data_IF_022349933738
#
_entry.id   IF_022349933738
#
_cell.length_a   1.000
_cell.length_b   1.000
_cell.length_c   1.000
_cell.angle_alpha   90.00
_cell.angle_beta   90.00
_cell.angle_gamma   90.00
#
_symmetry.space_group_name_H-M   'P 1'
#
loop_
_entity.id
_entity.type
_entity.pdbx_description
1 polymer ?
#
# COMPACT_ATOMS: atom_id res chain seq x y z
N UNK A 1 15.07 -1.08 22.56
CA UNK A 1 14.48 -0.71 20.95
C UNK A 1 14.12 -1.98 20.35
N UNK A 2 13.03 -2.10 19.42
CA UNK A 2 13.05 -3.31 18.94
C UNK A 2 13.41 -2.80 17.82
N UNK A 3 13.89 -4.14 16.84
CA UNK A 3 14.37 -4.21 15.44
C UNK A 3 13.30 -4.15 14.72
N UNK A 4 13.55 -3.19 13.64
CA UNK A 4 12.69 -2.97 12.48
C UNK A 4 11.97 -3.73 11.96
N UNK A 5 11.18 -4.43 11.30
CA UNK A 5 10.21 -5.04 10.77
C UNK A 5 9.77 -4.79 9.50
N UNK A 6 10.02 -5.38 7.99
CA UNK A 6 9.37 -4.85 7.14
C UNK A 6 7.85 -5.56 6.95
N UNK A 7 7.37 -3.91 6.51
CA UNK A 7 5.57 -4.12 6.08
C UNK A 7 5.42 -3.49 4.62
N UNK A 8 4.57 -4.09 4.05
CA UNK A 8 3.75 -3.24 3.07
C UNK A 8 2.33 -2.97 3.44
N UNK A 9 2.23 -1.68 2.55
CA UNK A 9 1.39 -0.58 2.43
C UNK A 9 0.92 -0.93 0.64
N UNK A 10 -0.73 -1.02 0.80
CA UNK A 10 -1.42 -0.73 -0.13
C UNK A 10 -1.64 0.66 0.13
N UNK A 11 -1.62 1.85 -0.94
CA UNK A 11 -2.51 3.11 -1.27
C UNK A 11 -2.98 3.02 -2.25
N UNK A 12 -4.28 4.00 -1.92
CA UNK A 12 -5.56 4.12 -3.60
C UNK A 12 -6.10 5.35 -2.95
N UNK A 13 -6.13 5.66 -3.76
CA UNK A 13 -7.09 7.30 -4.04
C UNK A 13 -7.96 7.17 -5.32
N UNK A 14 -9.11 7.39 -5.14
CA UNK A 14 -9.85 8.06 -6.49
C UNK A 14 -10.47 9.00 -7.02
N UNK A 15 -10.28 10.35 -5.87
CA UNK A 15 -10.83 11.76 -5.50
C UNK A 15 -10.06 12.65 -5.40
N UNK A 16 -10.26 13.85 -5.35
CA UNK A 16 -9.46 15.10 -5.26
C UNK A 16 -8.02 14.83 -5.71
N UNK A 17 -7.32 14.80 -6.79
CA UNK A 17 -6.50 14.95 -7.21
C UNK A 17 -5.46 13.40 -6.65
N UNK A 18 -5.72 11.95 -7.14
CA UNK A 18 -5.53 10.87 -6.54
C UNK A 18 -4.19 11.19 -6.57
N UNK A 19 -3.70 11.18 -6.89
CA UNK A 19 -1.65 10.96 -7.69
C UNK A 19 -1.54 11.94 -6.38
N UNK A 20 -1.44 13.19 -6.14
CA UNK A 20 -1.33 13.81 -4.96
C UNK A 20 -1.51 13.47 -3.74
N UNK A 21 -2.60 12.70 -3.75
CA UNK A 21 -3.10 12.42 -2.32
C UNK A 21 -2.25 10.81 -1.71
N UNK A 22 -1.86 10.16 -2.95
CA UNK A 22 -1.07 8.72 -2.87
C UNK A 22 0.42 9.67 -2.35
N UNK A 23 1.02 10.65 -2.98
CA UNK A 23 2.23 11.23 -2.67
C UNK A 23 2.61 11.61 -1.28
N UNK A 24 1.24 12.39 -1.06
CA UNK A 24 1.62 13.23 0.41
C UNK A 24 1.51 12.02 0.97
N UNK A 25 0.76 10.79 1.48
CA UNK A 25 0.55 9.48 2.07
C UNK A 25 2.06 9.15 1.99
N UNK A 26 2.74 8.79 0.98
CA UNK A 26 4.40 8.24 1.15
C UNK A 26 5.41 9.47 2.11
N UNK A 27 4.87 10.56 2.11
CA UNK A 27 5.96 11.72 2.86
C UNK A 27 4.92 11.46 4.20
N UNK A 28 3.84 11.25 4.18
CA UNK A 28 3.72 10.68 6.15
C UNK A 28 3.78 9.70 6.62
N UNK A 29 3.79 8.59 5.87
CA UNK A 29 4.39 7.55 6.52
C UNK A 29 5.84 7.33 6.41
N UNK A 30 6.47 8.19 5.87
CA UNK A 30 8.14 8.51 6.31
C UNK A 30 8.25 9.43 7.50
N UNK A 31 7.23 10.48 7.75
CA UNK A 31 7.48 11.39 8.44
C UNK A 31 6.91 10.55 10.56
N UNK A 32 6.32 8.91 9.95
CA UNK A 32 6.11 8.58 11.02
C UNK A 32 7.14 8.30 11.83
N UNK A 33 7.29 8.49 13.24
CA UNK A 33 8.89 8.60 14.03
C UNK A 33 8.99 7.03 14.32
N UNK A 34 8.41 5.63 14.12
CA UNK A 34 8.59 4.71 14.17
C UNK A 34 8.46 3.69 12.86
N UNK A 35 8.37 4.23 11.82
CA UNK A 35 8.13 3.94 10.14
C UNK A 35 9.09 4.36 9.34
N UNK A 36 9.78 4.03 8.23
CA UNK A 36 10.29 4.56 7.18
C UNK A 36 10.08 4.13 5.96
N UNK A 37 10.20 4.75 5.05
CA UNK A 37 9.57 4.18 4.00
C UNK A 37 11.16 4.13 2.75
N UNK A 38 11.31 2.58 3.03
CA UNK A 38 12.22 1.98 2.26
C UNK A 38 12.00 1.58 0.51
N UNK A 39 11.18 1.43 0.03
CA UNK A 39 10.72 1.47 -1.21
C UNK A 39 9.45 1.98 -1.56
N UNK A 40 9.22 2.27 -2.54
CA UNK A 40 8.15 2.50 -2.78
C UNK A 40 7.54 2.44 -4.86
N UNK A 41 6.68 1.88 -5.18
CA UNK A 41 6.32 1.23 -6.29
C UNK A 41 5.86 2.51 -7.42
N UNK A 42 5.97 2.37 -8.95
CA UNK A 42 5.32 2.84 -9.55
C UNK A 42 4.23 3.25 -9.41
N UNK A 43 2.95 4.45 -9.57
CA UNK A 43 1.86 4.53 -9.70
C UNK A 43 1.16 3.93 -10.87
N UNK A 44 0.33 3.32 -10.32
CA UNK A 44 -0.62 2.77 -11.00
C UNK A 44 -2.03 2.97 -11.25
N UNK A 45 -2.62 3.14 -12.69
CA UNK A 45 -3.71 3.31 -12.99
C UNK A 45 -4.75 2.08 -12.78
N UNK A 46 -6.09 2.04 -12.63
CA UNK A 46 -7.09 1.00 -12.82
C UNK A 46 -8.40 1.44 -12.71
N UNK A 47 -9.06 0.92 -13.30
CA UNK A 47 -10.49 0.95 -13.35
C UNK A 47 -11.38 1.01 -11.73
N UNK A 48 -11.62 1.75 -11.25
CA UNK A 48 -12.83 1.27 -9.77
C UNK A 48 -13.51 -0.30 -10.14
N UNK A 49 -13.66 -0.38 -9.02
CA UNK A 49 -14.62 -1.73 -9.05
C UNK A 49 -16.20 -1.33 -9.36
N UNK A 50 -16.99 -2.56 -10.25
CA UNK A 50 -18.14 -1.98 -10.57
C UNK A 50 -18.96 -2.89 -10.16
N UNK A 51 -19.98 -2.92 -9.77
CA UNK A 51 -21.47 -4.03 -9.25
C UNK A 51 -22.54 -3.40 -8.81
N UNK A 52 -23.66 -3.68 -8.97
CA UNK A 52 -24.67 -3.40 -8.19
C UNK A 52 -24.87 -2.70 -6.63
N UNK A 53 -25.41 -1.02 -6.88
CA UNK A 53 -25.54 -0.45 -5.88
C UNK A 53 -23.63 -0.12 -5.36
N UNK A 54 -23.10 -0.09 -6.53
CA UNK A 54 -21.91 0.74 -6.30
C UNK A 54 -22.01 2.03 -6.97
N UNK A 55 -21.67 3.06 -7.33
CA UNK A 55 -21.99 4.31 -8.07
C UNK A 55 -20.40 4.63 -9.37
N UNK A 56 -21.41 4.88 -9.91
CA UNK A 56 -20.09 5.33 -10.96
C UNK A 56 -18.93 6.12 -10.38
N UNK A 57 -17.82 5.91 -10.59
CA UNK A 57 -16.60 6.69 -9.98
C UNK A 57 -15.22 6.83 -10.63
N UNK A 58 -14.14 7.84 -10.79
CA UNK A 58 -13.73 7.83 -11.08
C UNK A 58 -12.12 6.59 -11.11
N UNK A 59 -11.38 6.36 -11.83
CA UNK A 59 -10.14 5.79 -11.70
C UNK A 59 -9.39 5.82 -10.79
N UNK A 60 -9.16 4.20 -10.03
CA UNK A 60 -7.99 4.57 -8.85
C UNK A 60 -6.34 4.49 -9.45
N UNK A 61 -5.61 5.30 -8.76
CA UNK A 61 -4.19 5.65 -8.60
C UNK A 61 -4.00 4.86 -7.39
N UNK A 62 -3.07 3.46 -7.49
CA UNK A 62 -2.05 2.91 -6.88
C UNK A 62 -1.26 2.85 -6.55
N UNK A 63 -0.41 2.75 -5.45
CA UNK A 63 0.67 2.08 -5.65
C UNK A 63 1.03 1.48 -3.86
N UNK A 64 2.25 0.44 -3.97
CA UNK A 64 2.60 -0.07 -2.96
C UNK A 64 4.10 0.61 -2.57
N UNK A 65 3.86 0.64 -0.64
CA UNK A 65 5.23 1.15 -0.16
C UNK A 65 5.87 -0.23 0.35
N UNK A 66 7.43 -0.14 0.67
CA UNK A 66 8.20 -0.99 1.72
C UNK A 66 8.25 -0.04 2.94
N UNK A 67 7.60 -0.65 3.83
CA UNK A 67 8.25 0.28 5.05
C UNK A 67 9.28 -0.90 6.08
N UNK A 68 10.05 0.21 6.61
CA UNK A 68 11.03 -0.32 8.05
C UNK A 68 9.87 -0.01 9.36
N UNK A 69 9.34 -0.41 9.88
CA UNK A 69 8.71 -0.40 11.10
C UNK A 69 8.89 -0.92 12.15
N UNK A 70 8.68 0.17 13.64
CA UNK A 70 9.12 -0.60 15.49
C UNK A 70 7.44 -0.69 15.50
N UNK A 71 6.64 -0.32 14.84
CA UNK A 71 5.62 -0.47 15.09
C UNK A 71 4.74 -1.87 15.51
N UNK A 72 4.13 -2.57 16.15
CA UNK A 72 3.37 -3.83 15.78
C UNK A 72 1.98 -3.35 15.27
N UNK A 73 1.65 -4.65 14.45
CA UNK A 73 0.59 -4.48 13.65
C UNK A 73 -0.58 -3.80 13.51
N UNK A 74 -0.82 -4.24 14.76
CA UNK A 74 -2.05 -2.97 15.40
C UNK A 74 -1.76 -1.37 15.46
N UNK A 75 -0.98 -1.24 15.85
CA UNK A 75 -0.32 0.28 16.09
C UNK A 75 -0.07 0.58 14.86
N UNK A 76 0.47 -0.09 13.82
CA UNK A 76 0.63 0.14 12.33
C UNK A 76 -0.33 0.81 11.84
N UNK A 77 -1.50 -0.09 12.27
CA UNK A 77 -3.15 -0.13 11.58
C UNK A 77 -3.65 1.56 11.93
N UNK A 78 -2.98 1.53 13.34
CA UNK A 78 -3.75 2.57 13.78
C UNK A 78 -3.50 4.04 13.63
N UNK A 79 -1.86 4.15 12.92
CA UNK A 79 -1.24 5.08 12.51
C UNK A 79 -1.56 5.16 10.75
N UNK A 80 -1.83 3.84 10.19
CA UNK A 80 -2.25 4.20 8.71
C UNK A 80 -3.74 4.60 8.70
N UNK A 81 -4.57 4.81 9.89
CA UNK A 81 -5.59 4.87 9.81
C UNK A 81 -5.77 6.76 10.26
N UNK A 82 -4.83 7.50 10.98
CA UNK A 82 -4.37 8.31 10.91
C UNK A 82 -4.39 9.34 10.42
N UNK A 83 -3.73 8.45 9.31
CA UNK A 83 -2.83 9.44 8.01
C UNK A 83 -4.04 8.98 7.04
N UNK A 84 -5.14 8.72 7.06
CA UNK A 84 -6.51 8.76 6.39
C UNK A 84 -7.43 9.69 6.77
N UNK A 85 -7.39 9.92 8.20
CA UNK A 85 -8.28 10.05 8.80
C UNK A 85 -7.65 12.34 8.29
N UNK A 86 -6.14 12.25 8.45
CA UNK A 86 -5.00 13.61 8.38
C UNK A 86 -5.56 14.10 6.70
N UNK A 87 -6.29 13.03 5.55
CA UNK A 87 -6.12 13.82 4.39
C UNK A 87 -7.53 13.39 3.92
N UNK A 88 -8.62 13.91 5.48
CA UNK A 88 -9.97 13.98 5.22
C UNK A 88 -10.81 12.42 4.03
N UNK A 89 -10.36 11.09 4.59
CA UNK A 89 -11.12 10.13 4.26
C UNK A 89 -12.51 10.66 4.82
N UNK A 90 -13.61 11.64 4.08
CA UNK A 90 -15.01 11.46 4.40
C UNK A 90 -15.50 9.73 4.25
N UNK A 91 -15.74 9.33 5.71
CA UNK A 91 -16.90 8.31 6.08
C UNK A 91 -17.95 8.43 5.69
N UNK A 92 -18.36 8.81 4.33
CA UNK A 92 -19.93 8.97 4.10
C UNK A 92 -20.57 7.30 4.08
N UNK A 93 -21.54 7.34 4.51
CA UNK A 93 -21.90 5.73 4.73
C UNK A 93 -21.39 4.59 3.73
N UNK A 94 -20.91 3.91 4.33
CA UNK A 94 -19.90 3.14 3.67
C UNK A 94 -20.56 2.17 2.59
N UNK A 95 -20.47 2.51 1.57
CA UNK A 95 -20.63 1.67 0.28
C UNK A 95 -19.85 1.17 -0.33
N UNK A 96 -19.61 -0.25 -0.11
CA UNK A 96 -18.31 -0.76 -0.36
C UNK A 96 -17.75 -1.49 -1.55
N UNK A 97 -16.80 -0.54 -2.22
CA UNK A 97 -15.40 -0.24 -2.82
C UNK A 97 -16.41 0.88 -3.49
N UNK A 98 -17.13 2.18 -2.52
CA UNK A 98 -17.32 3.48 -2.96
C UNK A 98 -16.15 3.78 -3.26
N UNK A 99 -16.62 5.43 -3.40
CA UNK A 99 -15.45 6.55 -4.13
C UNK A 99 -14.27 6.92 -2.95
N UNK A 100 -13.53 6.74 -2.63
CA UNK A 100 -12.15 7.38 -1.36
C UNK A 100 -11.16 8.56 -1.78
N UNK A 101 -10.96 9.11 -0.44
CA UNK A 101 -9.82 10.01 -0.79
C UNK A 101 -8.52 9.55 -0.80
N UNK A 102 -8.56 8.66 0.28
CA UNK A 102 -7.10 8.07 0.09
C UNK A 102 -7.75 6.50 1.06
N UNK A 103 -6.99 5.55 0.66
CA UNK A 103 -7.12 4.28 1.40
C UNK A 103 -5.68 3.81 1.80
N UNK A 104 -5.18 2.97 2.93
CA UNK A 104 -4.28 2.63 3.23
C UNK A 104 -4.20 1.17 3.98
N UNK A 105 -3.90 0.51 3.41
CA UNK A 105 -4.06 -1.20 3.48
C UNK A 105 -2.65 -1.85 4.25
N UNK A 106 -2.83 -2.51 5.62
CA UNK A 106 -1.70 -2.83 5.59
C UNK A 106 -1.53 -4.67 5.34
N UNK A 107 -0.42 -4.98 4.11
CA UNK A 107 -0.97 -6.21 2.49
C UNK A 107 -0.19 -7.06 3.52
N UNK A 108 1.62 -6.82 4.39
CA UNK A 108 1.86 -7.90 4.76
C UNK A 108 2.86 -7.33 5.86
N UNK A 109 3.24 -7.72 6.73
CA UNK A 109 3.66 -7.99 8.19
C UNK A 109 4.94 -8.52 8.29
N UNK A 110 6.17 -8.99 8.19
CA UNK A 110 6.93 -9.99 7.77
C UNK A 110 6.29 -10.98 6.87
N UNK A 111 6.58 -12.19 7.51
CA UNK A 111 5.81 -13.35 7.37
C UNK A 111 4.66 -13.74 7.90
N UNK A 112 4.24 -13.05 8.91
CA UNK A 112 3.45 -13.11 10.02
C UNK A 112 1.91 -13.11 9.41
N UNK A 113 1.27 -14.19 10.34
CA UNK A 113 -0.46 -14.58 10.11
C UNK A 113 -0.89 -13.52 11.10
N UNK A 114 -1.79 -13.41 10.91
CA UNK A 114 -2.48 -12.56 12.43
C UNK A 114 -4.34 -12.88 11.48
N UNK A 115 -5.21 -13.52 12.28
CA UNK A 115 -6.93 -13.72 12.25
C UNK A 115 -7.34 -12.99 13.51
N UNK A 116 -8.06 -12.13 13.30
CA UNK A 116 -8.48 -10.72 14.54
C UNK A 116 -9.83 -10.06 13.96
N UNK A 117 -10.13 -9.37 14.75
CA UNK A 117 -11.66 -8.70 14.45
C UNK A 117 -11.21 -7.45 13.77
N UNK A 118 -9.91 -6.97 13.80
CA UNK A 118 -9.34 -5.81 13.37
C UNK A 118 -8.79 -5.72 12.22
N UNK A 119 -7.95 -7.01 12.25
CA UNK A 119 -6.75 -6.41 11.00
C UNK A 119 -6.84 -8.27 10.80
N UNK A 120 -6.78 -8.33 9.58
CA UNK A 120 -6.28 -9.93 9.15
C UNK A 120 -4.84 -9.64 8.38
N UNK A 121 -3.90 -10.74 8.66
CA UNK A 121 -2.83 -10.56 7.81
C UNK A 121 -2.27 -12.05 7.29
N UNK A 122 -1.73 -12.39 6.20
CA UNK A 122 -1.99 -11.44 5.10
C UNK A 122 -2.92 -10.66 4.42
N UNK A 123 -3.58 -9.45 3.78
CA UNK A 123 -4.45 -9.00 3.76
C UNK A 123 -5.30 -9.84 2.97
N UNK A 124 -6.80 -10.22 3.29
CA UNK A 124 -7.35 -11.12 3.00
C UNK A 124 -7.75 -11.31 1.21
N UNK A 125 -8.08 -10.52 0.80
CA UNK A 125 -7.81 -9.78 -0.96
C UNK A 125 -6.67 -9.85 -1.99
N UNK A 126 -5.40 -9.60 -1.04
CA UNK A 126 -4.33 -9.48 -1.72
C UNK A 126 -3.80 -10.26 -2.83
N UNK A 127 -3.94 -11.71 -2.75
CA UNK A 127 -3.53 -12.81 -4.22
C UNK A 127 -4.59 -12.54 -5.51
N UNK A 128 -5.69 -11.63 -5.07
CA UNK A 128 -6.42 -11.49 -6.23
C UNK A 128 -6.48 -10.35 -6.74
N UNK A 129 -5.71 -9.01 -6.28
CA UNK A 129 -5.45 -7.86 -6.82
C UNK A 129 -4.80 -7.74 -7.46
N UNK A 130 -4.57 -7.29 -8.84
CA UNK A 130 -3.27 -6.97 -9.78
C UNK A 130 -2.92 -5.75 -9.10
N UNK A 131 -3.61 -4.72 -8.73
CA UNK A 131 -3.19 -3.03 -8.43
C UNK A 131 -2.64 -3.45 -7.03
N UNK A 132 -2.54 -4.35 -6.29
CA UNK A 132 -1.69 -4.52 -5.17
C UNK A 132 -0.20 -5.49 -5.60
N UNK A 133 -0.95 -6.22 -6.03
CA UNK A 133 0.42 -7.54 -6.38
C UNK A 133 1.34 -7.14 -7.20
N UNK A 134 0.80 -6.29 -8.70
CA UNK A 134 1.99 -5.77 -9.57
C UNK A 134 2.66 -4.46 -9.24
N UNK A 135 2.81 -3.83 -8.28
CA UNK A 135 3.18 -2.65 -7.44
C UNK A 135 3.98 -3.98 -6.00
N UNK A 136 3.60 -4.63 -5.79
CA UNK A 136 4.20 -5.44 -4.66
C UNK A 136 5.46 -6.15 -5.46
N UNK A 137 5.12 -6.87 -6.51
CA UNK A 137 6.29 -8.00 -7.32
C UNK A 137 7.44 -6.58 -7.74
N UNK A 138 6.98 -5.06 -8.53
CA UNK A 138 8.19 -4.23 -9.06
C UNK A 138 9.14 -4.22 -7.59
N UNK A 139 8.68 -3.97 -6.56
CA UNK A 139 9.14 -3.31 -5.40
C UNK A 139 9.88 -4.71 -4.16
N UNK A 140 9.57 -5.80 -4.32
CA UNK A 140 9.97 -6.71 -3.61
C UNK A 140 9.51 -8.48 -4.29
N UNK A 141 9.44 -8.27 -5.62
CA UNK A 141 9.30 -10.05 -5.98
C UNK A 141 9.08 -11.28 -5.44
N UNK A 142 10.35 -11.34 -4.57
CA UNK A 142 10.17 -12.49 -3.82
C UNK A 142 9.94 -12.45 -1.84
N UNK A 143 8.84 -11.05 -1.86
CA UNK A 143 7.74 -11.30 -0.52
C UNK A 143 6.92 -12.10 -0.57
N UNK A 144 7.13 -12.82 0.72
CA UNK A 144 6.23 -13.91 0.79
C UNK A 144 4.84 -13.47 1.09
N UNK A 145 4.08 -13.93 0.82
CA UNK A 145 2.82 -14.04 0.98
C UNK A 145 2.14 -15.31 2.01
N UNK A 146 2.44 -15.41 2.79
CA UNK A 146 1.68 -16.62 3.84
C UNK A 146 0.62 -17.44 2.70
N UNK A 147 1.24 -18.36 3.10
CA UNK A 147 -0.04 -19.34 2.71
C UNK A 147 -0.59 -19.51 1.06
N UNK A 148 0.30 -18.64 0.45
CA UNK A 148 0.20 -18.25 -1.27
C UNK A 148 1.17 -18.07 -2.48
N UNK A 149 2.54 -18.16 -1.27
CA UNK A 149 3.37 -17.95 -2.00
C UNK A 149 4.15 -16.62 -2.49
N UNK A 150 4.69 -16.26 -3.23
CA UNK A 150 6.15 -15.38 -3.41
C UNK A 150 5.09 -14.33 -4.52
N UNK A 151 5.26 -12.74 -3.96
CA UNK A 151 4.96 -11.26 -4.74
C UNK A 151 4.64 -11.81 -6.05
N UNK A 152 5.96 -12.00 -6.66
CA UNK A 152 6.33 -12.02 -8.06
C UNK A 152 5.65 -13.36 -8.87
N UNK A 153 5.24 -14.77 -8.29
CA UNK A 153 4.66 -15.34 -8.99
C UNK A 153 2.73 -15.19 -8.79
N UNK A 154 2.54 -15.02 -8.03
CA UNK A 154 1.25 -14.41 -7.52
C UNK A 154 0.92 -13.00 -8.61
N UNK A 155 1.55 -12.13 -8.88
CA UNK A 155 1.43 -10.93 -9.99
C UNK A 155 1.54 -11.37 -11.10
N UNK A 156 2.03 -12.56 -11.75
CA UNK A 156 2.30 -13.43 -13.20
C UNK A 156 1.22 -13.99 -13.28
N UNK A 157 0.63 -14.64 -12.29
CA UNK A 157 -0.48 -15.02 -12.43
C UNK A 157 -1.86 -14.38 -12.35
N UNK A 158 -2.09 -13.20 -12.14
CA UNK A 158 -2.76 -12.31 -11.63
C UNK A 158 -3.22 -11.38 -13.26
N UNK A 159 -4.78 -11.27 -13.64
CA UNK A 159 -5.22 -10.55 -14.73
C UNK A 159 -4.63 -8.66 -14.64
N UNK A 160 -3.60 -8.45 -15.21
CA UNK A 160 -3.51 -7.03 -14.95
C UNK A 160 -3.55 -5.83 -16.29
N UNK A 161 -4.20 -6.66 -17.04
CA UNK A 161 -4.90 -5.83 -18.38
C UNK A 161 -5.43 -4.98 -18.24
N UNK A 162 -6.27 -4.39 -17.54
CA UNK A 162 -6.51 -2.90 -16.93
C UNK A 162 -5.50 -1.94 -16.09
N UNK A 163 -4.99 -2.83 -16.15
CA UNK A 163 -3.50 -1.65 -15.03
C UNK A 163 -2.56 -1.24 -15.80
N UNK A 164 -2.85 -0.03 -15.93
CA UNK A 164 -2.14 1.46 -16.54
C UNK A 164 -0.73 2.18 -15.38
N UNK A 165 0.34 1.74 -15.96
CA UNK A 165 1.77 2.71 -15.23
C UNK A 165 1.83 3.61 -15.40
N UNK A 166 1.52 5.11 -14.21
CA UNK A 166 2.04 6.13 -15.13
C UNK A 166 2.97 6.60 -14.67
N UNK A 167 3.97 7.56 -15.17
CA UNK A 167 5.05 7.88 -15.46
C UNK A 167 5.64 8.21 -13.50
N UNK A 168 7.13 8.12 -13.67
CA UNK A 168 7.77 7.60 -12.67
C UNK A 168 8.19 9.12 -11.86
N UNK A 169 7.51 9.69 -11.15
CA UNK A 169 8.38 10.46 -10.42
C UNK A 169 8.38 10.20 -9.35
N UNK A 170 9.29 9.69 -8.92
CA UNK A 170 9.99 9.07 -7.78
C UNK A 170 10.49 10.14 -6.86
N UNK A 171 10.36 10.64 -5.86
CA UNK A 171 11.13 10.44 -5.17
C UNK A 171 11.59 9.57 -4.39
N UNK A 172 12.93 9.64 -4.65
CA UNK A 172 14.00 8.16 -4.51
C UNK A 172 13.72 8.25 -2.65
N UNK A 173 13.11 7.92 -1.91
CA UNK A 173 13.68 7.21 -0.57
C UNK A 173 14.91 6.39 -0.47
N UNK A 174 16.31 7.40 0.30
CA UNK A 174 17.18 6.78 0.36
C UNK A 174 17.00 5.64 1.22
N UNK A 175 17.68 4.80 0.09
CA UNK A 175 17.96 3.16 0.45
C UNK A 175 19.24 3.09 1.51
N UNK A 176 19.24 2.83 2.94
CA UNK A 176 20.29 2.55 3.75
C UNK A 176 21.65 1.55 3.41
N UNK A 177 22.86 1.94 2.86
CA UNK A 177 23.43 2.03 2.23
C UNK A 177 25.03 2.35 1.64
N UNK A 178 24.59 3.73 1.48
CA UNK A 178 25.81 4.87 1.45
C UNK A 178 26.57 4.90 2.67
N UNK A 179 27.11 4.60 3.33
CA UNK A 179 28.56 4.69 4.12
C UNK A 179 29.14 5.98 3.76
N UNK A 180 29.00 7.05 4.20
CA UNK A 180 30.18 8.02 4.23
C UNK A 180 31.46 7.73 4.47
N UNK A 181 32.40 7.35 3.34
CA UNK A 181 34.19 7.15 3.76
C UNK A 181 34.08 8.56 4.26
N UNK A 182 34.55 8.92 5.19
CA UNK A 182 35.45 10.35 5.65
C UNK A 182 36.75 10.30 5.13
N UNK A 183 36.66 11.21 4.40
CA UNK A 183 38.28 11.85 3.88
C UNK A 183 38.49 13.42 4.46
#
# INVERSE_FOLDING_TARGET
>A
MSTPVTAYIGLGSNLDGPRERVEAALERLDAEPRCRVTAASTRYRNPALTGPGVPAQPDYVNAVARLATALEPLALLEALQGIEAEQQRRREAAVRWGPRTLDLDLLLYAERTLDSERLVLPHPELHRRAFALRPLAEIDPDAVVPGRGRAGELAAAVDASALEALERRCKVFPTDGAEVSPS
#
